data_IF_058867892341
#
_entry.id   IF_058867892341
#
_cell.length_a   1.000
_cell.length_b   1.000
_cell.length_c   1.000
_cell.angle_alpha   90.00
_cell.angle_beta   90.00
_cell.angle_gamma   90.00
#
_symmetry.space_group_name_H-M   'P 1'
#
loop_
_entity.id
_entity.type
_entity.pdbx_description
1 polymer ?
#
# COMPACT_ATOMS: atom_id res chain seq x y z
N UNK A 1 24.08 -2.85 -15.21
CA UNK A 1 23.93 -2.78 -16.66
C UNK A 1 23.62 -1.32 -16.93
N UNK A 2 23.84 -0.83 -17.84
CA UNK A 2 23.52 0.36 -18.23
C UNK A 2 22.17 0.09 -19.38
N UNK A 3 21.16 0.83 -19.44
CA UNK A 3 20.11 1.14 -20.30
C UNK A 3 20.22 1.71 -21.69
N UNK A 4 20.03 0.97 -22.80
CA UNK A 4 20.18 1.30 -23.90
C UNK A 4 18.23 1.67 -24.66
N UNK A 5 18.49 2.65 -25.67
CA UNK A 5 16.95 3.06 -26.12
C UNK A 5 16.56 1.68 -26.96
N UNK A 6 15.15 1.34 -26.70
CA UNK A 6 14.47 0.82 -27.37
C UNK A 6 14.42 -1.00 -26.11
N UNK A 7 15.09 -1.37 -25.53
CA UNK A 7 14.98 -2.52 -24.43
C UNK A 7 14.00 -2.31 -23.85
N UNK A 8 13.34 -3.46 -23.94
CA UNK A 8 12.37 -3.90 -22.89
C UNK A 8 12.62 -5.03 -21.69
N UNK A 9 12.14 -3.85 -20.20
CA UNK A 9 12.58 -5.29 -19.26
C UNK A 9 11.03 -5.81 -18.70
N UNK A 10 11.25 -6.60 -18.27
CA UNK A 10 9.87 -7.31 -17.38
C UNK A 10 10.78 -7.09 -15.68
N UNK A 11 9.86 -6.86 -14.84
CA UNK A 11 10.00 -6.87 -13.49
C UNK A 11 8.40 -7.19 -12.34
N UNK A 12 8.74 -7.89 -11.54
CA UNK A 12 8.15 -8.17 -10.44
C UNK A 12 7.34 -6.84 -9.54
N UNK A 13 6.39 -6.87 -10.15
CA UNK A 13 4.96 -5.58 -9.10
C UNK A 13 4.53 -6.29 -8.21
N UNK A 14 4.96 -5.90 -7.14
CA UNK A 14 4.66 -6.09 -5.71
C UNK A 14 3.19 -5.42 -5.57
N UNK A 15 3.32 -4.87 -6.22
CA UNK A 15 1.46 -4.06 -5.36
C UNK A 15 0.34 -5.08 -6.95
N UNK A 16 0.80 -5.66 -7.44
CA UNK A 16 0.00 -6.40 -8.05
C UNK A 16 0.03 -7.94 -8.05
N UNK A 17 1.64 -7.88 -7.45
CA UNK A 17 1.84 -9.18 -7.08
C UNK A 17 1.81 -10.13 -8.69
N UNK A 18 2.09 -9.60 -9.77
CA UNK A 18 1.91 -10.20 -10.64
C UNK A 18 3.45 -9.09 -11.74
N UNK A 19 4.04 -9.75 -12.76
CA UNK A 19 4.89 -9.06 -13.60
C UNK A 19 4.17 -8.07 -14.13
N UNK A 20 5.13 -6.94 -14.64
CA UNK A 20 4.80 -5.94 -15.87
C UNK A 20 6.14 -5.48 -16.31
N UNK A 21 5.57 -4.32 -17.74
CA UNK A 21 7.01 -4.34 -18.10
C UNK A 21 7.03 -3.05 -18.57
N UNK A 22 8.40 -2.53 -18.91
CA UNK A 22 9.03 -1.54 -19.61
C UNK A 22 9.69 -1.29 -20.83
N UNK A 23 9.93 0.06 -21.63
CA UNK A 23 10.77 0.08 -22.38
C UNK A 23 11.19 1.38 -22.23
N UNK A 24 12.90 1.27 -22.55
CA UNK A 24 13.26 2.16 -22.59
C UNK A 24 12.99 2.89 -23.51
N UNK A 25 12.41 4.41 -23.64
CA UNK A 25 12.03 5.07 -25.41
C UNK A 25 13.25 5.80 -25.60
N UNK A 26 13.68 6.26 -24.79
CA UNK A 26 15.48 7.36 -25.45
C UNK A 26 15.95 7.41 -24.11
N UNK A 27 17.73 7.81 -24.47
CA UNK A 27 18.30 8.52 -23.56
C UNK A 27 18.10 9.96 -23.38
N UNK A 28 17.58 10.48 -22.65
CA UNK A 28 17.48 12.21 -22.62
C UNK A 28 19.06 11.86 -21.82
N UNK A 29 19.80 13.13 -22.80
CA UNK A 29 20.61 14.02 -22.22
C UNK A 29 21.43 14.66 -21.11
N UNK A 30 22.57 15.11 -20.89
CA UNK A 30 22.83 15.22 -19.19
C UNK A 30 21.94 16.83 -19.36
N UNK A 31 21.06 16.85 -18.21
CA UNK A 31 20.65 18.51 -17.94
C UNK A 31 22.07 18.99 -17.28
N UNK A 32 21.43 20.51 -17.12
CA UNK A 32 22.42 21.53 -16.59
C UNK A 32 22.84 21.29 -15.47
N UNK A 33 21.87 20.70 -14.49
CA UNK A 33 22.08 20.48 -13.10
C UNK A 33 23.02 19.17 -12.65
N UNK A 34 22.41 17.77 -12.84
CA UNK A 34 23.03 16.21 -13.12
C UNK A 34 24.12 16.41 -13.61
N UNK A 35 24.71 17.12 -14.84
CA UNK A 35 25.77 16.67 -15.69
C UNK A 35 25.71 14.95 -16.42
N UNK A 36 24.99 14.39 -15.86
CA UNK A 36 24.39 12.51 -15.72
C UNK A 36 23.03 13.03 -17.39
N UNK A 37 23.73 11.59 -18.03
CA UNK A 37 22.23 11.08 -18.86
C UNK A 37 21.57 10.19 -17.79
N UNK A 38 20.29 10.20 -18.30
CA UNK A 38 18.87 9.35 -17.97
C UNK A 38 18.27 8.64 -18.83
N UNK A 39 18.06 7.78 -18.54
CA UNK A 39 17.17 6.65 -19.40
C UNK A 39 15.65 7.02 -18.95
N UNK A 40 14.82 7.12 -20.30
CA UNK A 40 13.40 7.52 -20.03
C UNK A 40 12.85 6.64 -20.08
N UNK A 41 11.98 6.08 -18.97
CA UNK A 41 11.27 4.41 -19.75
C UNK A 41 10.17 4.82 -19.69
N UNK A 42 9.26 3.65 -20.37
CA UNK A 42 7.37 4.15 -20.95
C UNK A 42 7.44 2.87 -20.07
N UNK A 43 6.19 3.08 -19.12
CA UNK A 43 5.38 1.67 -19.01
C UNK A 43 4.50 1.35 -20.00
N UNK A 44 4.43 -0.07 -20.21
CA UNK A 44 3.66 -0.85 -20.87
C UNK A 44 2.21 -1.47 -20.30
N UNK A 45 1.19 -1.29 -21.50
CA UNK A 45 -0.06 -2.14 -20.94
C UNK A 45 -0.10 -3.35 -20.96
N UNK A 46 1.05 -4.17 -20.34
CA UNK A 46 1.02 -5.61 -20.19
C UNK A 46 1.29 -6.05 -18.80
N UNK A 47 0.71 -7.37 -18.40
CA UNK A 47 0.48 -7.93 -16.89
C UNK A 47 0.61 -9.11 -17.05
N UNK A 48 1.54 -9.90 -16.49
CA UNK A 48 1.67 -11.72 -16.76
C UNK A 48 1.71 -12.48 -15.16
N UNK A 49 1.23 -13.60 -15.02
CA UNK A 49 1.32 -14.29 -13.95
C UNK A 49 3.01 -14.97 -14.01
N UNK A 50 3.63 -14.61 -14.78
CA UNK A 50 5.09 -15.28 -15.58
C UNK A 50 5.72 -13.88 -15.76
N UNK A 51 7.51 -14.33 -15.83
CA UNK A 51 7.70 -12.86 -16.86
C UNK A 51 7.70 -12.80 -18.36
N UNK A 52 7.72 -11.79 -18.78
CA UNK A 52 7.45 -11.37 -20.35
C UNK A 52 8.59 -12.43 -20.68
N UNK A 53 7.65 -12.64 -22.23
CA UNK A 53 8.62 -13.51 -23.32
C UNK A 53 8.89 -12.59 -24.44
N UNK A 54 10.27 -13.71 -25.03
CA UNK A 54 10.27 -12.42 -26.74
C UNK A 54 9.05 -12.99 -26.96
N UNK A 55 8.57 -13.34 -27.46
CA UNK A 55 7.41 -14.12 -28.18
C UNK A 55 5.87 -13.15 -27.59
N UNK A 56 5.77 -12.72 -26.87
CA UNK A 56 4.97 -11.29 -26.56
C UNK A 56 5.38 -10.30 -26.69
N UNK A 57 6.23 -9.91 -27.33
CA UNK A 57 7.21 -8.55 -27.85
C UNK A 57 6.32 -7.43 -28.38
N UNK A 58 5.60 -8.43 -29.89
CA UNK A 58 4.95 -7.71 -30.75
C UNK A 58 3.58 -6.81 -30.65
N UNK A 59 2.93 -8.02 -29.60
CA UNK A 59 1.46 -7.30 -28.82
C UNK A 59 1.82 -5.99 -27.87
N UNK A 60 2.86 -5.50 -27.59
CA UNK A 60 3.04 -5.09 -26.38
C UNK A 60 2.62 -3.56 -26.71
N UNK A 61 1.70 -2.74 -25.92
CA UNK A 61 1.59 -1.19 -26.17
C UNK A 61 2.22 -0.59 -24.85
N UNK A 62 1.69 0.43 -25.31
CA UNK A 62 2.10 1.71 -24.35
C UNK A 62 0.89 1.68 -23.12
N UNK A 63 1.59 2.36 -21.83
CA UNK A 63 0.41 2.51 -21.25
C UNK A 63 0.47 4.01 -20.88
N UNK A 64 -1.46 4.13 -21.28
CA UNK A 64 -1.46 5.19 -20.79
C UNK A 64 -2.59 5.80 -19.32
N UNK A 65 -1.68 6.69 -18.52
CA UNK A 65 -2.56 7.30 -17.04
C UNK A 65 -3.36 7.17 -17.90
N UNK A 66 -4.77 7.11 -17.18
CA UNK A 66 -6.05 7.95 -17.27
C UNK A 66 -6.89 7.63 -16.03
N UNK A 67 -6.23 7.16 -14.92
CA UNK A 67 -6.86 7.35 -13.51
C UNK A 67 -6.65 8.43 -12.47
N UNK A 68 -7.77 8.83 -12.15
CA UNK A 68 -8.62 9.87 -11.22
C UNK A 68 -8.14 11.04 -12.26
N UNK A 69 -7.16 12.00 -12.08
CA UNK A 69 -7.20 13.24 -12.48
C UNK A 69 -6.08 13.24 -13.98
N UNK A 70 -5.52 12.27 -14.33
CA UNK A 70 -4.89 11.95 -15.15
C UNK A 70 -5.72 11.70 -16.69
N UNK A 71 -4.83 12.44 -17.76
CA UNK A 71 -6.12 12.44 -18.79
C UNK A 71 -5.40 11.71 -20.05
N UNK A 72 -5.07 10.70 -20.20
CA UNK A 72 -4.76 10.05 -21.01
C UNK A 72 -2.86 10.06 -21.29
N UNK A 73 -2.34 10.45 -20.74
CA UNK A 73 -0.71 10.47 -20.75
C UNK A 73 0.13 9.32 -20.95
N UNK A 74 0.86 9.57 -22.00
CA UNK A 74 1.86 8.37 -21.34
C UNK A 74 2.57 8.00 -20.13
N UNK A 75 2.76 6.90 -19.45
CA UNK A 75 3.59 7.06 -18.36
C UNK A 75 5.02 6.60 -18.32
N UNK A 76 5.78 7.97 -18.70
CA UNK A 76 7.04 8.20 -19.59
C UNK A 76 7.78 8.23 -17.63
N UNK A 77 8.88 7.91 -17.49
CA UNK A 77 9.70 8.56 -15.98
C UNK A 77 11.27 8.56 -16.39
N UNK A 78 12.07 9.97 -16.12
CA UNK A 78 13.21 9.72 -16.00
C UNK A 78 13.96 9.28 -15.13
N UNK A 79 14.87 7.94 -15.44
CA UNK A 79 15.59 7.17 -14.04
C UNK A 79 16.67 7.08 -14.49
N UNK A 80 17.88 6.75 -13.47
CA UNK A 80 19.01 6.49 -13.49
C UNK A 80 19.42 5.66 -14.70
N UNK A 81 20.58 5.37 -15.12
CA UNK A 81 21.10 4.51 -16.51
C UNK A 81 21.45 3.22 -15.81
N UNK A 82 21.76 3.05 -14.69
CA UNK A 82 21.65 1.88 -14.12
C UNK A 82 20.30 0.66 -14.29
N UNK A 83 20.34 -0.22 -14.58
CA UNK A 83 19.19 -1.40 -14.50
C UNK A 83 19.30 -1.67 -13.20
N UNK A 84 18.42 -2.04 -12.52
CA UNK A 84 18.08 -2.43 -11.19
C UNK A 84 18.09 -3.97 -11.62
N UNK A 85 18.72 -4.86 -10.88
CA UNK A 85 19.06 -6.29 -10.77
C UNK A 85 18.05 -7.21 -10.62
N UNK A 86 16.50 -6.64 -10.27
CA UNK A 86 15.41 -7.25 -10.45
C UNK A 86 14.85 -6.85 -11.79
N UNK A 87 15.22 -5.88 -12.65
CA UNK A 87 14.53 -5.89 -13.96
C UNK A 87 15.36 -6.57 -14.61
N UNK A 88 14.94 -7.70 -15.65
CA UNK A 88 15.10 -8.58 -16.55
C UNK A 88 14.98 -8.31 -18.04
N UNK A 89 16.35 -7.97 -18.42
CA UNK A 89 15.61 -8.10 -20.09
C UNK A 89 15.14 -8.87 -21.01
N UNK A 90 14.37 -8.46 -21.31
CA UNK A 90 13.52 -9.42 -22.72
C UNK A 90 14.19 -9.24 -24.00
N UNK A 91 13.99 -8.37 -24.56
CA UNK A 91 14.79 -7.83 -25.83
C UNK A 91 14.74 -6.67 -26.05
N UNK A 92 14.62 -6.08 -27.35
CA UNK A 92 14.36 -4.74 -28.03
C UNK A 92 13.21 -4.61 -28.86
N UNK A 93 12.57 -3.33 -28.95
CA UNK A 93 11.68 -2.94 -30.26
C UNK A 93 12.06 -1.59 -30.49
N UNK A 94 11.65 -1.19 -31.67
CA UNK A 94 11.28 0.12 -31.87
C UNK A 94 10.96 1.22 -30.65
N UNK A 95 11.51 2.06 -30.36
CA UNK A 95 10.61 3.11 -29.60
C UNK A 95 9.53 3.07 -29.19
N UNK A 96 8.72 3.31 -29.07
CA UNK A 96 7.00 3.49 -29.07
C UNK A 96 6.85 5.02 -29.14
N UNK A 97 7.57 5.95 -28.59
CA UNK A 97 7.78 7.34 -28.70
C UNK A 97 9.12 7.94 -28.42
N UNK A 98 8.99 9.23 -28.80
CA UNK A 98 10.33 10.16 -28.39
C UNK A 98 9.99 11.23 -27.68
N UNK A 99 8.90 11.07 -27.23
CA UNK A 99 8.20 12.43 -26.52
C UNK A 99 8.89 12.98 -25.09
N UNK A 100 9.01 14.02 -25.16
CA UNK A 100 10.21 14.71 -23.61
C UNK A 100 9.31 14.73 -22.56
N UNK A 101 9.97 13.69 -21.66
CA UNK A 101 9.68 13.77 -20.20
C UNK A 101 10.09 14.67 -19.17
N UNK A 102 9.76 14.82 -18.65
CA UNK A 102 10.38 16.04 -17.43
C UNK A 102 9.77 15.42 -16.20
N UNK A 103 9.22 14.08 -15.34
CA UNK A 103 8.90 13.45 -14.91
C UNK A 103 10.22 12.47 -14.31
N UNK A 104 10.63 13.13 -12.84
CA UNK A 104 11.59 12.33 -12.29
C UNK A 104 10.99 11.20 -11.51
N UNK A 105 11.99 9.88 -11.26
CA UNK A 105 11.50 8.68 -10.61
C UNK A 105 12.46 7.63 -10.45
N UNK A 106 12.13 6.98 -10.33
CA UNK A 106 12.72 5.68 -9.53
C UNK A 106 12.32 4.68 -11.13
N UNK A 107 13.36 3.30 -11.24
CA UNK A 107 13.08 1.91 -11.93
C UNK A 107 11.47 1.52 -11.18
N UNK A 108 11.79 1.42 -9.79
CA UNK A 108 11.36 0.38 -9.14
C UNK A 108 9.69 0.65 -8.20
N UNK A 109 9.06 1.44 -8.68
CA UNK A 109 7.62 1.68 -7.92
C UNK A 109 6.60 0.86 -8.67
N UNK A 110 6.59 1.02 -9.67
CA UNK A 110 5.24 0.30 -10.45
C UNK A 110 4.27 0.63 -9.95
N UNK A 111 3.82 1.46 -8.92
CA UNK A 111 2.43 1.81 -8.11
C UNK A 111 1.41 2.81 -9.39
N UNK A 112 1.91 3.76 -10.16
CA UNK A 112 1.22 4.13 -10.96
C UNK A 112 0.17 2.98 -12.04
N UNK A 113 1.58 2.10 -12.48
CA UNK A 113 0.96 0.79 -13.20
C UNK A 113 -0.06 0.34 -12.47
N UNK A 114 -0.18 -0.01 -11.33
CA UNK A 114 -1.08 -0.47 -10.30
C UNK A 114 -2.16 0.00 -10.00
N UNK A 115 -1.89 1.43 -9.81
CA UNK A 115 -3.17 2.45 -9.93
C UNK A 115 -4.21 2.54 -11.44
N UNK A 116 -3.67 2.51 -12.55
CA UNK A 116 -4.18 2.51 -13.79
C UNK A 116 -4.41 0.90 -14.10
N UNK A 117 -3.70 -0.40 -13.89
CA UNK A 117 -4.71 -1.32 -13.74
C UNK A 117 -5.87 -1.58 -13.16
N UNK A 118 -6.31 -0.96 -11.90
CA UNK A 118 -7.39 -1.13 -11.05
C UNK A 118 -8.26 0.05 -11.23
N UNK A 119 -8.05 0.90 -11.77
CA UNK A 119 -8.64 1.88 -12.57
C UNK A 119 -9.56 1.21 -13.81
N UNK A 120 -9.16 0.71 -14.58
CA UNK A 120 -9.08 -0.07 -16.10
C UNK A 120 -10.22 -1.14 -15.57
N UNK A 121 -10.16 -1.82 -13.90
CA UNK A 121 -10.98 -2.70 -13.55
C UNK A 121 -12.57 -2.13 -13.16
N UNK A 122 -12.44 -0.61 -12.80
CA UNK A 122 -13.70 -0.23 -12.72
C UNK A 122 -14.45 0.15 -13.61
N UNK A 123 -16.02 -0.08 -13.68
CA UNK A 123 -16.84 0.17 -14.25
C UNK A 123 -16.62 1.53 -14.99
N UNK A 124 -17.36 1.30 -16.38
CA UNK A 124 -16.76 2.80 -17.21
C UNK A 124 -17.74 3.69 -16.76
N UNK A 125 -18.93 3.05 -16.82
CA UNK A 125 -20.15 4.53 -15.97
C UNK A 125 -19.13 5.34 -14.19
N UNK A 126 -18.90 4.39 -13.51
CA UNK A 126 -17.99 5.06 -12.50
C UNK A 126 -16.85 6.26 -13.00
N UNK A 127 -15.86 5.21 -14.15
CA UNK A 127 -14.88 6.51 -14.07
C UNK A 127 -15.20 7.12 -15.00
N UNK A 128 -16.46 7.56 -15.42
CA UNK A 128 -16.42 8.50 -16.43
C UNK A 128 -17.36 9.78 -14.96
N UNK A 129 -18.41 9.18 -14.32
CA UNK A 129 -18.75 10.00 -13.21
C UNK A 129 -17.73 10.89 -12.27
N UNK A 130 -16.51 9.84 -12.17
CA UNK A 130 -15.81 10.33 -11.42
C UNK A 130 -15.02 11.20 -12.14
N UNK A 131 -14.76 11.42 -13.42
CA UNK A 131 -14.36 12.33 -14.43
C UNK A 131 -14.72 13.34 -14.74
N UNK A 132 -16.14 13.51 -14.50
CA UNK A 132 -17.25 14.72 -14.77
C UNK A 132 -17.14 15.14 -13.47
N UNK A 133 -17.07 14.87 -11.97
CA UNK A 133 -17.26 15.48 -10.91
C UNK A 133 -15.60 15.96 -10.81
N UNK A 134 -14.92 15.56 -11.05
CA UNK A 134 -13.28 15.70 -10.74
C UNK A 134 -13.23 17.36 -11.92
N UNK A 135 -14.36 17.42 -12.76
CA UNK A 135 -14.19 18.99 -13.85
C UNK A 135 -14.97 19.94 -13.38
N UNK A 136 -15.89 19.33 -12.05
CA UNK A 136 -17.35 20.20 -12.12
C UNK A 136 -16.95 21.06 -10.85
N UNK A 137 -17.36 22.20 -10.56
CA UNK A 137 -17.74 23.27 -9.38
C UNK A 137 -19.22 23.08 -8.91
N UNK A 138 -19.75 21.45 -9.47
CA UNK A 138 -21.14 21.72 -8.60
C UNK A 138 -21.03 20.97 -7.03
N UNK A 139 -22.26 21.41 -6.90
CA UNK A 139 -22.43 21.10 -5.10
C UNK A 139 -23.87 20.27 -4.68
N UNK A 140 -23.36 19.19 -4.13
CA UNK A 140 -24.41 18.72 -3.48
C UNK A 140 -24.67 18.72 -2.21
N UNK A 141 -25.73 18.42 -1.73
CA UNK A 141 -26.03 18.74 0.45
C UNK A 141 -26.20 17.08 0.30
N UNK A 142 -25.12 16.73 1.18
CA UNK A 142 -25.08 15.91 2.42
C UNK A 142 -25.60 16.57 4.33
N UNK A 143 -26.23 15.81 4.45
CA UNK A 143 -26.78 15.92 6.15
C UNK A 143 -27.60 17.59 6.02
N UNK A 144 -27.88 18.07 4.39
CA UNK A 144 -28.12 19.89 4.53
C UNK A 144 -26.63 20.29 4.81
N UNK A 145 -25.58 19.81 4.41
CA UNK A 145 -24.13 20.33 4.31
C UNK A 145 -23.62 20.56 2.92
N UNK A 146 -23.71 21.63 2.37
CA UNK A 146 -23.20 21.82 0.43
C UNK A 146 -21.52 21.01 0.72
N UNK A 147 -21.40 20.34 -0.14
CA UNK A 147 -20.27 19.56 -0.82
C UNK A 147 -20.21 19.55 -1.98
N UNK A 148 -18.59 20.03 -2.50
CA UNK A 148 -18.43 19.55 -4.10
C UNK A 148 -18.65 18.30 -4.78
N UNK A 149 -19.02 17.79 -5.18
CA UNK A 149 -19.22 16.43 -5.67
C UNK A 149 -17.86 16.26 -6.30
N UNK A 150 -17.15 16.68 -6.45
CA UNK A 150 -15.22 16.24 -6.49
C UNK A 150 -14.91 15.87 -4.85
N UNK A 151 -15.64 16.07 -3.84
CA UNK A 151 -14.83 15.65 -2.81
C UNK A 151 -14.98 14.42 -2.47
N UNK A 152 -13.74 14.07 -2.18
CA UNK A 152 -12.53 12.91 -2.11
C UNK A 152 -13.01 11.77 -0.37
N UNK A 153 -13.38 12.89 0.44
CA UNK A 153 -13.62 12.48 1.85
C UNK A 153 -14.87 13.43 2.39
N UNK A 154 -15.11 12.19 3.07
CA UNK A 154 -16.47 12.45 4.21
C UNK A 154 -16.05 12.11 5.60
N UNK A 155 -16.70 12.59 6.47
CA UNK A 155 -16.90 12.67 7.82
C UNK A 155 -18.01 13.02 8.78
N UNK A 156 -18.68 11.85 9.18
CA UNK A 156 -19.86 12.22 9.44
C UNK A 156 -19.91 12.81 11.02
N UNK A 157 -18.66 13.12 11.51
CA UNK A 157 -18.69 14.13 12.71
C UNK A 157 -18.96 15.52 12.48
N UNK A 158 -18.68 15.63 11.02
CA UNK A 158 -18.27 17.38 10.39
C UNK A 158 -19.41 17.56 9.36
N UNK A 159 -19.94 15.94 8.12
CA UNK A 159 -20.76 16.32 7.47
C UNK A 159 -21.69 15.00 7.82
N UNK A 160 -22.37 15.65 8.92
CA UNK A 160 -23.50 14.60 9.48
C UNK A 160 -24.49 13.84 8.10
N UNK A 161 -24.84 12.72 8.14
CA UNK A 161 -25.75 12.34 7.28
C UNK A 161 -26.55 10.93 7.78
N UNK A 162 -28.23 10.49 7.27
CA UNK A 162 -29.14 10.24 8.14
C UNK A 162 -28.63 8.58 7.31
N UNK A 163 -29.05 8.71 6.05
CA UNK A 163 -28.29 7.03 5.30
C UNK A 163 -27.18 7.36 4.91
N UNK A 164 -26.05 6.34 4.35
CA UNK A 164 -25.05 6.21 3.71
C UNK A 164 -25.34 6.37 2.29
N UNK A 165 -26.25 6.29 1.89
CA UNK A 165 -26.81 5.76 0.34
C UNK A 165 -26.87 7.49 -0.54
N UNK A 166 -27.00 8.48 1.00
CA UNK A 166 -27.13 10.36 0.31
C UNK A 166 -25.57 9.95 -0.26
N UNK A 167 -24.81 10.08 0.22
CA UNK A 167 -23.24 9.64 -0.33
C UNK A 167 -22.62 9.22 -2.02
N UNK A 168 -23.89 8.53 -2.56
CA UNK A 168 -23.69 8.32 -3.69
C UNK A 168 -23.78 9.45 -4.83
N UNK A 169 -24.08 10.55 -3.85
CA UNK A 169 -24.26 12.06 -5.02
C UNK A 169 -22.61 12.48 -5.03
N UNK A 170 -21.24 11.66 -4.17
CA UNK A 170 -20.28 11.89 -4.40
C UNK A 170 -19.00 11.13 -5.26
N UNK A 171 -19.31 11.05 -6.49
CA UNK A 171 -18.51 10.23 -7.03
C UNK A 171 -17.13 9.83 -7.16
N UNK A 172 -16.24 11.18 -6.65
CA UNK A 172 -15.19 10.69 -6.44
C UNK A 172 -14.43 10.12 -4.91
N UNK A 173 -15.50 10.12 -3.96
CA UNK A 173 -15.69 9.24 -2.46
C UNK A 173 -14.73 8.41 -2.34
N UNK A 174 -13.31 8.53 -1.89
CA UNK A 174 -12.20 7.33 -2.00
C UNK A 174 -12.19 6.98 -0.34
N UNK A 175 -12.35 7.93 0.62
CA UNK A 175 -12.15 8.13 2.25
C UNK A 175 -13.61 8.37 2.61
N UNK A 176 -13.67 7.84 3.85
CA UNK A 176 -15.21 7.78 4.65
C UNK A 176 -14.72 7.04 6.09
N UNK A 177 -15.18 8.27 6.89
CA UNK A 177 -14.99 8.09 8.62
C UNK A 177 -16.27 8.25 8.79
N UNK A 178 -16.75 7.23 9.89
CA UNK A 178 -18.34 6.88 10.26
C UNK A 178 -17.66 7.27 12.09
N UNK A 179 -18.48 7.86 12.86
CA UNK A 179 -17.86 7.84 14.29
C UNK A 179 -19.29 7.20 14.58
N UNK A 180 -20.43 6.65 13.85
CA UNK A 180 -21.65 5.44 14.21
C UNK A 180 -21.68 5.13 13.24
N UNK A 181 -22.79 3.90 13.27
CA UNK A 181 -22.83 2.91 12.65
C UNK A 181 -24.20 3.37 11.86
N UNK A 182 -24.03 3.24 10.12
CA UNK A 182 -25.33 3.76 9.59
C UNK A 182 -26.09 2.29 8.65
N UNK A 183 -27.02 1.99 8.92
CA UNK A 183 -27.59 0.70 8.90
C UNK A 183 -27.15 0.25 6.96
N UNK A 184 -27.13 1.04 6.36
CA UNK A 184 -27.39 1.16 5.07
C UNK A 184 -25.62 1.30 4.44
N UNK A 185 -24.65 1.09 5.34
CA UNK A 185 -23.50 1.90 4.89
C UNK A 185 -23.29 0.70 4.11
N UNK A 186 -22.91 -0.94 4.51
CA UNK A 186 -22.41 -2.02 3.87
C UNK A 186 -23.23 -2.17 2.50
N UNK A 187 -24.33 -1.66 2.09
CA UNK A 187 -25.05 -1.28 0.47
C UNK A 187 -24.16 -0.19 0.33
N UNK A 188 -24.32 0.57 0.80
CA UNK A 188 -23.26 1.79 -0.02
C UNK A 188 -22.00 1.38 -0.58
N UNK A 189 -21.14 1.05 0.65
CA UNK A 189 -19.96 0.40 0.43
C UNK A 189 -19.66 -0.99 -0.67
N UNK A 190 -20.81 -1.48 -1.17
CA UNK A 190 -20.49 -2.98 -1.75
C UNK A 190 -20.96 -2.16 -3.25
N UNK A 191 -21.65 -0.99 -3.31
CA UNK A 191 -21.81 -0.51 -4.51
C UNK A 191 -21.09 0.45 -5.05
N UNK A 192 -20.48 1.60 -4.44
CA UNK A 192 -19.13 2.11 -4.66
C UNK A 192 -17.77 1.67 -4.64
N UNK A 193 -16.70 1.49 -5.97
CA UNK A 193 -15.72 0.84 -6.01
C UNK A 193 -14.94 1.74 -5.56
N UNK A 194 -15.15 3.23 -5.40
CA UNK A 194 -14.13 3.85 -4.94
C UNK A 194 -13.89 4.40 -3.20
N UNK A 195 -14.95 3.81 -2.80
CA UNK A 195 -14.49 3.96 -1.55
C UNK A 195 -13.38 3.05 -0.87
N UNK A 196 -11.77 3.05 -0.66
CA UNK A 196 -10.85 1.88 -0.47
C UNK A 196 -10.68 2.45 1.14
N UNK A 197 -10.82 3.39 1.71
CA UNK A 197 -10.10 4.07 2.54
C UNK A 197 -11.68 3.94 3.82
N UNK A 198 -11.70 3.18 5.24
CA UNK A 198 -13.22 3.14 5.94
C UNK A 198 -12.54 3.51 7.56
N UNK A 199 -12.88 4.05 8.06
CA UNK A 199 -12.92 4.28 9.73
C UNK A 199 -14.46 4.00 10.16
N UNK A 200 -14.02 3.42 11.14
CA UNK A 200 -15.32 3.04 11.90
C UNK A 200 -15.33 3.08 13.35
N UNK A 201 -15.37 4.12 13.79
CA UNK A 201 -15.75 4.30 15.33
C UNK A 201 -17.10 3.96 15.90
N UNK A 202 -16.96 3.37 17.27
CA UNK A 202 -18.45 3.37 18.31
C UNK A 202 -19.11 2.76 17.14
N UNK A 203 -18.77 2.07 16.33
CA UNK A 203 -20.08 1.03 15.80
C UNK A 203 -20.90 0.34 15.73
N UNK A 204 -20.86 -0.63 17.17
CA UNK A 204 -21.31 -0.99 17.90
C UNK A 204 -21.77 -2.41 17.57
N UNK A 205 -21.01 -2.90 16.41
CA UNK A 205 -21.30 -4.47 15.99
C UNK A 205 -20.27 -5.53 16.64
N UNK A 206 -21.24 -6.52 16.54
CA UNK A 206 -20.43 -8.05 16.90
C UNK A 206 -19.79 -8.54 15.73
N UNK A 207 -20.60 -8.40 14.70
CA UNK A 207 -20.07 -8.94 13.59
C UNK A 207 -19.89 -8.03 11.99
N UNK A 208 -18.90 -7.95 11.65
CA UNK A 208 -18.99 -6.65 10.39
C UNK A 208 -18.16 -8.09 9.00
N UNK A 209 -19.24 -7.84 8.50
CA UNK A 209 -18.44 -8.40 7.39
C UNK A 209 -18.43 -7.38 5.80
N UNK A 210 -17.49 -7.38 5.39
CA UNK A 210 -16.73 -6.32 4.56
C UNK A 210 -16.37 -7.17 3.11
N UNK A 211 -16.90 -8.40 2.92
CA UNK A 211 -16.99 -9.08 1.81
C UNK A 211 -17.82 -8.86 0.72
N UNK A 212 -16.93 -7.72 -0.47
CA UNK A 212 -17.74 -7.51 -1.48
C UNK A 212 -18.11 -6.54 -1.70
N UNK A 213 -16.73 -5.63 -0.81
CA UNK A 213 -16.17 -3.96 -0.64
C UNK A 213 -15.13 -4.11 -1.54
N UNK A 214 -14.68 -2.62 -1.74
CA UNK A 214 -13.30 -1.97 -2.25
C UNK A 214 -12.09 -1.65 -0.86
N UNK A 215 -12.70 -2.08 -0.04
CA UNK A 215 -11.47 -1.34 1.14
C UNK A 215 -10.21 -1.76 0.98
N UNK A 216 -9.13 -1.15 1.04
CA UNK A 216 -8.13 -1.61 1.05
C UNK A 216 -7.23 -1.01 2.59
N UNK A 217 -7.62 -0.40 2.88
CA UNK A 217 -7.50 -0.01 4.81
C UNK A 217 -8.52 0.56 5.30
N UNK A 218 -8.82 -0.39 6.51
CA UNK A 218 -9.47 -0.56 7.39
C UNK A 218 -9.18 0.02 8.88
N UNK A 219 -9.23 1.07 9.73
CA UNK A 219 -9.26 1.73 10.97
C UNK A 219 -10.39 1.27 11.78
N UNK A 220 -10.33 0.60 12.68
CA UNK A 220 -11.63 -0.42 13.34
C UNK A 220 -11.71 0.24 14.67
N UNK A 221 -12.47 0.52 15.64
CA UNK A 221 -12.85 0.42 17.14
C UNK A 221 -12.95 -1.07 17.16
N UNK A 222 -12.39 -1.93 17.75
CA UNK A 222 -12.50 -3.40 18.17
C UNK A 222 -13.38 -3.10 19.56
N UNK A 223 -13.89 -2.22 20.06
CA UNK A 223 -15.11 -2.44 21.10
C UNK A 223 -16.26 -3.43 20.73
N UNK A 224 -16.32 -4.55 21.62
CA UNK A 224 -17.73 -5.24 21.28
C UNK A 224 -17.65 -6.33 20.09
N UNK A 225 -16.56 -6.04 19.07
CA UNK A 225 -16.49 -7.41 18.15
C UNK A 225 -16.29 -8.39 18.16
N UNK A 226 -16.71 -9.23 17.69
CA UNK A 226 -16.43 -10.56 17.93
C UNK A 226 -15.87 -11.75 16.57
N UNK A 227 -16.69 -10.97 15.16
CA UNK A 227 -16.53 -11.57 14.04
C UNK A 227 -16.02 -10.56 13.27
N UNK A 228 -14.87 -10.49 12.25
CA UNK A 228 -14.59 -9.44 11.40
C UNK A 228 -14.31 -10.22 10.02
N UNK A 229 -14.99 -10.00 8.64
CA UNK A 229 -14.80 -11.18 7.71
C UNK A 229 -14.24 -9.76 6.02
N UNK A 230 -12.91 -9.58 6.42
CA UNK A 230 -12.13 -8.69 5.69
C UNK A 230 -12.79 -8.98 3.87
N UNK A 231 -12.75 -7.82 3.04
CA UNK A 231 -12.71 -7.95 1.82
C UNK A 231 -11.21 -8.26 0.99
N UNK A 232 -11.36 -8.72 -0.02
CA UNK A 232 -10.61 -9.10 -0.92
C UNK A 232 -8.34 -8.38 -1.13
N UNK A 233 -9.52 -7.00 -1.12
CA UNK A 233 -8.34 -5.64 -1.65
C UNK A 233 -7.83 -5.56 0.13
N UNK A 234 -8.35 -5.81 1.26
CA UNK A 234 -7.95 -5.24 2.43
C UNK A 234 -6.04 -5.42 2.32
N UNK A 235 -5.35 -4.41 2.93
CA UNK A 235 -4.20 -4.22 2.72
C UNK A 235 -3.74 -3.92 4.15
N UNK A 236 -4.60 -3.16 4.90
CA UNK A 236 -4.03 -2.51 6.24
C UNK A 236 -5.47 -2.76 6.95
N UNK A 237 -5.22 -3.12 8.02
CA UNK A 237 -6.42 -3.32 9.44
C UNK A 237 -5.43 -2.20 10.32
N UNK A 238 -5.97 -1.51 10.67
CA UNK A 238 -5.28 -0.47 12.22
C UNK A 238 -6.89 -0.56 12.95
N UNK A 239 -6.27 -1.35 14.39
CA UNK A 239 -7.00 -1.06 15.84
C UNK A 239 -6.79 -0.20 15.59
N UNK A 240 -7.94 0.94 16.39
CA UNK A 240 -8.35 2.20 17.28
C UNK A 240 -7.97 2.10 18.55
N UNK A 241 -8.32 0.77 19.14
CA UNK A 241 -8.21 0.65 20.59
C UNK A 241 -7.79 -1.01 20.81
N UNK A 242 -7.62 -1.37 22.12
CA UNK A 242 -7.10 -2.63 22.55
C UNK A 242 -8.86 -3.30 22.15
N UNK A 243 -8.73 -4.30 21.50
CA UNK A 243 -10.10 -5.17 20.87
C UNK A 243 -10.44 -6.18 21.88
N UNK A 244 -11.22 -6.98 21.78
CA UNK A 244 -11.69 -8.40 22.90
C UNK A 244 -10.82 -9.53 22.70
N UNK A 245 -10.21 -9.52 23.53
CA UNK A 245 -8.75 -11.48 23.19
C UNK A 245 -9.71 -11.92 22.28
N UNK A 246 -11.01 -12.26 21.94
CA UNK A 246 -11.33 -13.27 21.37
C UNK A 246 -11.92 -12.89 19.86
N UNK A 247 -12.14 -11.96 19.45
CA UNK A 247 -12.08 -11.51 17.90
C UNK A 247 -11.68 -11.86 16.86
N UNK A 248 -12.60 -12.33 16.35
CA UNK A 248 -11.54 -13.44 15.09
C UNK A 248 -11.92 -12.98 13.64
N UNK A 249 -10.82 -12.83 13.10
CA UNK A 249 -10.33 -12.03 11.88
C UNK A 249 -10.31 -13.28 10.88
N UNK A 250 -11.43 -12.90 10.02
CA UNK A 250 -11.38 -13.94 8.60
C UNK A 250 -10.49 -13.13 7.44
N UNK A 251 -8.90 -13.14 6.91
CA UNK A 251 -8.68 -12.52 6.11
C UNK A 251 -8.85 -13.15 4.55
N UNK A 252 -8.76 -12.46 3.57
CA UNK A 252 -9.36 -13.39 2.32
C UNK A 252 -7.66 -13.80 2.00
N UNK A 253 -8.19 -15.37 1.69
CA UNK A 253 -7.13 -16.02 1.07
C UNK A 253 -6.62 -16.60 2.26
N UNK A 254 -5.18 -16.41 2.18
CA UNK A 254 -3.95 -16.74 3.15
C UNK A 254 -3.35 -15.68 3.84
N UNK A 255 -3.71 -14.43 3.98
CA UNK A 255 -3.50 -13.34 4.77
C UNK A 255 -2.37 -12.60 4.35
N UNK A 256 -1.85 -12.93 3.18
CA UNK A 256 -0.22 -12.59 3.13
C UNK A 256 0.26 -11.45 2.07
N UNK A 257 -1.04 -10.16 2.41
CA UNK A 257 -1.12 -9.26 1.89
C UNK A 257 -1.32 -8.24 2.87
N UNK A 258 -2.11 -8.67 3.56
CA UNK A 258 -2.60 -8.12 5.28
C UNK A 258 -1.17 -7.31 6.06
N UNK A 259 -1.04 -6.03 6.63
CA UNK A 259 -0.27 -5.62 7.35
C UNK A 259 -1.61 -5.23 8.17
N UNK A 260 -1.17 -5.74 9.79
CA UNK A 260 -1.86 -5.29 10.91
C UNK A 260 -1.32 -3.97 11.69
N UNK A 261 -2.02 -3.51 12.35
CA UNK A 261 -1.52 -2.18 13.45
C UNK A 261 -1.95 -2.74 13.93
N UNK A 262 -1.94 -2.51 15.92
CA UNK A 262 -2.00 -2.34 17.22
C UNK A 262 -1.93 -1.45 18.14
N UNK A 263 -2.39 -0.96 19.10
CA UNK A 263 -1.39 -0.02 20.06
C UNK A 263 -2.28 -0.74 21.46
N UNK A 264 -0.92 -0.38 21.90
CA UNK A 264 -0.56 -0.83 23.46
C UNK A 264 0.35 -2.55 23.03
N UNK A 265 -0.53 -3.26 23.78
CA UNK A 265 -0.21 -4.41 23.64
C UNK A 265 -0.62 -5.65 22.34
N UNK A 266 0.73 -6.45 22.09
CA UNK A 266 0.56 -7.50 21.33
C UNK A 266 -0.30 -8.51 21.37
N UNK A 267 -1.35 -8.73 20.75
CA UNK A 267 -2.35 -10.31 20.50
C UNK A 267 -2.17 -10.79 19.64
N UNK A 268 -1.57 -12.77 19.96
CA UNK A 268 -1.38 -13.64 19.34
C UNK A 268 -3.06 -13.14 17.78
N UNK A 269 -2.52 -13.67 16.57
CA UNK A 269 -3.95 -13.69 15.48
C UNK A 269 -3.68 -15.23 15.23
N UNK A 270 -3.77 -15.96 15.16
CA UNK A 270 -3.59 -17.71 15.00
C UNK A 270 -4.16 -17.90 13.95
N UNK A 271 -5.12 -17.34 13.24
CA UNK A 271 -5.87 -17.33 12.44
C UNK A 271 -5.61 -16.36 10.95
N UNK A 272 -4.12 -15.56 11.40
CA UNK A 272 -3.48 -14.90 10.29
C UNK A 272 -1.90 -14.81 10.35
N UNK A 273 -1.65 -16.49 10.41
CA UNK A 273 -0.21 -16.65 10.63
C UNK A 273 0.44 -16.30 9.13
N UNK A 274 0.15 -16.13 7.87
CA UNK A 274 0.80 -15.31 6.90
C UNK A 274 0.99 -13.66 6.64
N UNK A 275 0.54 -12.53 7.82
CA UNK A 275 0.54 -11.46 7.98
C UNK A 275 2.06 -11.12 7.19
N UNK A 276 1.57 -9.81 6.34
CA UNK A 276 3.03 -9.63 5.56
C UNK A 276 3.83 -8.22 6.20
N UNK A 277 3.05 -7.61 7.53
CA UNK A 277 3.35 -6.41 8.39
C UNK A 277 2.82 -6.69 9.49
N UNK A 278 3.68 -6.23 10.45
CA UNK A 278 2.83 -5.56 11.71
C UNK A 278 3.56 -4.50 12.04
N UNK A 279 2.67 -3.59 12.68
CA UNK A 279 2.78 -2.27 13.02
C UNK A 279 2.49 -2.00 14.65
N UNK A 280 3.14 -1.73 15.41
CA UNK A 280 2.59 -1.89 16.99
C UNK A 280 3.09 -0.49 17.28
N UNK A 281 2.10 0.24 17.95
CA UNK A 281 1.95 1.63 18.27
C UNK A 281 1.95 2.05 19.93
N UNK A 282 2.43 3.04 20.31
CA UNK A 282 2.44 3.10 21.98
C UNK A 282 2.86 1.82 22.47
N UNK A 283 3.70 1.04 22.21
CA UNK A 283 4.03 -0.22 23.11
C UNK A 283 4.87 0.76 24.47
N UNK A 284 4.67 -0.01 25.23
CA UNK A 284 5.13 0.38 26.83
C UNK A 284 6.36 -0.76 27.14
N UNK A 285 5.94 -2.25 27.15
CA UNK A 285 6.46 -3.30 27.43
C UNK A 285 6.13 -4.19 26.68
N UNK A 286 7.29 -4.37 25.61
CA UNK A 286 7.33 -5.34 24.77
C UNK A 286 8.27 -6.44 24.29
N UNK A 287 7.87 -7.83 24.37
CA UNK A 287 8.45 -8.51 24.29
C UNK A 287 8.32 -9.85 22.67
N UNK A 288 9.36 -9.38 22.09
CA UNK A 288 9.30 -9.68 20.90
C UNK A 288 9.54 -11.14 20.28
N UNK A 289 9.66 -11.90 21.18
CA UNK A 289 10.09 -13.42 21.19
C UNK A 289 8.63 -14.00 20.88
N UNK A 290 7.73 -13.67 21.67
CA UNK A 290 5.72 -14.30 21.53
C UNK A 290 5.61 -13.99 20.13
N UNK A 291 6.44 -13.40 19.33
CA UNK A 291 5.75 -12.92 17.95
C UNK A 291 6.06 -13.58 16.68
N UNK A 292 7.44 -13.81 16.90
CA UNK A 292 7.88 -14.64 16.24
C UNK A 292 7.60 -16.39 15.49
N UNK A 293 6.89 -16.89 16.95
CA UNK A 293 6.36 -18.16 16.30
C UNK A 293 5.11 -17.81 15.81
N UNK A 294 4.68 -16.95 16.06
CA UNK A 294 2.90 -17.17 15.23
C UNK A 294 3.32 -16.06 13.51
N UNK A 295 3.87 -15.57 13.35
CA UNK A 295 4.59 -14.69 12.10
C UNK A 295 5.53 -14.65 11.43
N UNK A 296 6.23 -16.15 11.06
CA UNK A 296 7.91 -16.01 10.41
C UNK A 296 7.60 -15.66 9.16
N UNK A 297 6.55 -15.80 8.53
CA UNK A 297 6.66 -14.93 7.18
C UNK A 297 6.61 -13.52 7.23
N UNK A 298 6.40 -12.84 8.29
CA UNK A 298 6.93 -11.41 8.25
C UNK A 298 7.80 -10.81 7.18
N UNK A 299 7.17 -9.89 6.18
CA UNK A 299 7.87 -9.13 5.71
C UNK A 299 8.83 -7.79 6.11
N UNK A 300 7.10 -7.18 7.15
CA UNK A 300 7.77 -5.49 7.90
C UNK A 300 7.76 -5.20 9.24
N UNK A 301 8.14 -5.12 9.97
CA UNK A 301 8.20 -4.95 11.37
C UNK A 301 8.15 -3.37 11.27
N UNK A 302 7.17 -2.74 11.63
CA UNK A 302 7.10 -1.53 12.50
C UNK A 302 7.34 -1.02 14.34
N UNK A 303 7.81 -0.82 15.19
CA UNK A 303 7.55 -1.09 16.28
C UNK A 303 7.46 0.41 16.83
N UNK A 304 6.38 1.23 17.76
CA UNK A 304 6.91 2.50 17.99
C UNK A 304 6.45 2.57 19.55
N UNK A 305 7.33 2.78 20.49
CA UNK A 305 6.74 2.73 21.43
C UNK A 305 6.35 4.91 22.22
N UNK A 306 5.61 4.66 23.53
CA UNK A 306 5.85 5.69 23.76
C UNK A 306 6.61 4.86 25.52
N UNK A 307 7.47 6.07 26.25
CA UNK A 307 8.76 5.40 26.92
C UNK A 307 8.65 4.01 27.53
N UNK A 308 9.02 2.74 27.02
CA UNK A 308 8.73 1.79 27.38
C UNK A 308 10.46 1.40 27.04
N UNK A 309 10.29 -0.38 27.53
CA UNK A 309 11.01 -1.08 27.38
C UNK A 309 10.95 -2.36 25.69
N UNK A 310 11.69 -2.34 25.31
CA UNK A 310 11.87 -3.69 23.75
C UNK A 310 12.84 -4.70 25.00
N UNK A 311 12.13 -5.70 24.51
CA UNK A 311 12.52 -7.05 25.21
C UNK A 311 12.59 -7.83 24.40
N UNK A 312 13.60 -9.09 24.32
CA UNK A 312 14.36 -9.87 23.56
C UNK A 312 14.20 -9.27 22.07
N UNK A 313 14.67 -8.37 21.47
CA UNK A 313 14.68 -7.88 20.11
C UNK A 313 16.02 -8.59 19.66
N UNK A 314 16.68 -9.74 19.57
CA UNK A 314 17.51 -10.10 19.29
C UNK A 314 16.72 -11.25 18.54
N UNK A 315 15.36 -11.61 18.99
CA UNK A 315 14.69 -12.75 18.41
C UNK A 315 13.76 -11.86 16.82
N UNK A 316 13.96 -11.04 16.64
CA UNK A 316 13.76 -10.24 15.36
C UNK A 316 14.61 -11.28 14.20
N UNK A 317 15.50 -11.69 14.58
CA UNK A 317 16.43 -12.45 13.54
C UNK A 317 15.80 -14.10 13.09
N UNK A 318 14.85 -14.47 14.08
CA UNK A 318 13.94 -15.04 13.17
C UNK A 318 12.98 -14.96 12.53
N UNK A 319 12.70 -13.92 12.03
CA UNK A 319 11.87 -13.49 11.02
C UNK A 319 12.54 -13.26 9.49
N UNK A 320 12.88 -14.34 8.65
CA UNK A 320 13.94 -15.03 7.85
C UNK A 320 13.42 -14.18 6.69
N UNK A 321 12.50 -13.89 6.65
CA UNK A 321 11.86 -13.17 5.01
C UNK A 321 11.51 -11.89 5.39
N UNK A 322 11.93 -11.14 6.91
CA UNK A 322 11.30 -9.75 7.09
C UNK A 322 12.47 -8.57 6.25
N UNK A 323 11.92 -8.00 5.14
CA UNK A 323 12.95 -6.72 4.29
C UNK A 323 12.94 -5.77 4.86
N UNK A 324 12.10 -5.25 5.87
CA UNK A 324 11.70 -4.17 6.73
C UNK A 324 11.98 -4.17 8.22
N UNK A 325 12.56 -3.36 8.66
CA UNK A 325 12.36 -3.26 9.73
C UNK A 325 12.92 -1.74 10.54
N UNK A 326 11.51 -0.87 11.75
CA UNK A 326 11.60 0.39 11.96
C UNK A 326 11.43 0.10 13.43
N UNK A 327 12.55 0.77 14.08
CA UNK A 327 11.63 0.58 15.75
C UNK A 327 11.74 2.51 15.91
N UNK A 328 11.02 3.10 16.78
CA UNK A 328 10.75 4.42 17.27
C UNK A 328 10.85 4.31 18.71
N UNK A 329 11.79 5.18 19.43
CA UNK A 329 11.43 5.86 20.52
C UNK A 329 11.18 4.42 22.24
N UNK A 330 12.09 3.43 21.93
CA UNK A 330 12.24 2.03 21.96
C UNK A 330 13.32 2.09 22.94
N UNK A 331 13.32 1.36 24.16
CA UNK A 331 14.49 1.22 24.93
C UNK A 331 14.45 -0.31 25.40
N UNK A 332 16.02 -0.53 25.93
CA UNK A 332 15.93 -2.13 26.91
C UNK A 332 17.35 -2.49 25.69
N UNK A 333 17.38 -2.20 24.43
CA UNK A 333 18.50 -3.08 23.84
C UNK A 333 19.97 -2.28 23.88
N UNK A 334 20.95 -3.18 23.58
CA UNK A 334 22.37 -2.48 23.47
C UNK A 334 22.75 -3.41 21.85
N UNK A 335 23.80 -3.13 21.74
CA UNK A 335 24.78 -3.18 20.49
C UNK A 335 24.63 -4.88 20.62
N UNK A 336 24.95 -5.65 21.32
CA UNK A 336 24.70 -7.12 21.02
C UNK A 336 23.36 -7.26 20.73
N UNK A 337 22.14 -6.86 20.76
CA UNK A 337 20.38 -7.42 20.56
C UNK A 337 20.46 -6.55 18.87
N UNK A 338 21.67 -6.13 18.62
CA UNK A 338 21.78 -6.02 17.04
C UNK A 338 21.35 -6.52 16.13
N UNK A 339 20.96 -7.19 15.21
CA UNK A 339 21.34 -8.80 14.17
C UNK A 339 22.35 -8.28 13.13
N UNK A 340 22.82 -9.07 13.22
CA UNK A 340 24.01 -9.08 11.52
C UNK A 340 23.22 -9.19 10.60
N UNK A 341 24.13 -8.78 9.48
CA UNK A 341 23.52 -9.20 7.86
C UNK A 341 23.11 -10.04 7.30
N UNK A 342 24.34 -11.07 8.35
CA UNK A 342 24.17 -12.85 8.40
C UNK A 342 23.02 -13.93 8.75
N UNK A 343 22.73 -12.99 10.27
CA UNK A 343 21.29 -12.98 11.06
C UNK A 343 19.83 -12.70 10.28
N UNK A 344 19.97 -11.98 9.28
CA UNK A 344 18.80 -11.25 8.80
C UNK A 344 18.97 -10.92 7.12
N UNK A 345 19.39 -11.73 6.01
CA UNK A 345 19.65 -11.56 4.72
C UNK A 345 18.79 -11.00 4.02
N UNK A 346 17.66 -11.03 4.23
CA UNK A 346 16.59 -10.49 3.30
C UNK A 346 16.45 -9.21 3.81
N UNK A 347 17.01 -8.58 5.09
CA UNK A 347 17.00 -6.89 5.28
C UNK A 347 17.32 -6.27 4.61
N UNK A 348 16.66 -5.06 4.20
CA UNK A 348 16.86 -4.59 2.84
C UNK A 348 16.65 -2.88 3.40
N UNK A 349 16.28 -2.65 4.48
CA UNK A 349 15.70 -1.07 5.19
C UNK A 349 15.68 -1.49 6.38
N UNK A 350 16.96 -1.00 7.40
CA UNK A 350 16.91 -0.88 8.69
C UNK A 350 16.32 0.37 9.45
N UNK A 351 15.63 0.73 10.43
CA UNK A 351 15.77 1.98 10.90
C UNK A 351 15.37 1.94 12.20
N UNK A 352 16.14 2.92 13.17
CA UNK A 352 15.81 2.99 14.59
C UNK A 352 16.53 3.99 14.76
N UNK A 353 15.87 4.62 16.16
CA UNK A 353 15.63 5.97 16.74
C UNK A 353 16.23 5.25 18.34
N UNK A 354 16.55 6.77 18.86
CA UNK A 354 16.82 6.68 20.82
C UNK A 354 18.14 5.08 20.89
N UNK A 355 18.75 5.00 19.58
CA UNK A 355 19.49 3.75 19.98
C UNK A 355 21.14 4.28 21.20
N UNK A 356 21.21 3.70 21.88
CA UNK A 356 22.42 3.64 22.47
C UNK A 356 23.56 3.57 21.67
N UNK A 357 24.47 4.77 22.52
CA UNK A 357 26.06 5.09 20.83
C UNK A 357 27.00 3.67 20.85
N UNK A 358 26.96 3.10 21.46
CA UNK A 358 27.43 1.82 20.84
C UNK A 358 27.06 0.48 20.36
N UNK A 359 25.34 1.30 20.36
CA UNK A 359 24.38 0.09 19.05
C UNK A 359 24.83 0.78 18.14
N UNK A 360 24.63 1.78 17.77
CA UNK A 360 24.72 3.13 16.78
C UNK A 360 25.57 2.66 15.97
N UNK A 361 26.97 2.61 16.56
CA UNK A 361 27.85 2.17 16.22
C UNK A 361 28.17 0.68 15.39
N UNK A 362 27.25 0.02 16.00
CA UNK A 362 27.10 -1.52 15.88
C UNK A 362 26.29 -1.47 14.41
N UNK A 363 24.77 -1.02 14.49
CA UNK A 363 24.12 -0.79 13.47
C UNK A 363 24.79 -0.30 12.03
N UNK A 364 26.05 0.46 11.74
CA UNK A 364 26.61 0.81 10.83
C UNK A 364 27.38 -0.18 10.15
#
# INVERSE_FOLDING_TARGET
MKANAGEVYTVYNQYLKRYTACQVAYIAPPDTVSKESWAVILSLDWVGDSPLTVEELPHLRPLYKDFMYWSRDLHLLRVPMEVPPQYTLVGTLPPFTDQPCRSYGGWSDGYDVYLQIRWQAIPEEWRRAFKEAMESDEQTEIGGIPLKVSSHRVMDQHEPFDSALELKALPCLSTLICERWHPDLLEFLRENPFVDELTLLNHGQRTLDLRGTSIRKLMLDMTGLQELWLCKDTELLLFQNEGPDDCIIHAYGDGSRLTLQFIGEYRPHPELPNLSGIHGIQLKDFDLSGMSSFHSHLKELRLWGAPGNLRNFSAVSQFRELTNLSTFDLFGFGAADIPTQEQMPALKWFWMTSLPEDAAKAAK
#
